data_IF_808001455165
#
_entry.id   IF_808001455165
#
_cell.length_a   1.000
_cell.length_b   1.000
_cell.length_c   1.000
_cell.angle_alpha   90.00
_cell.angle_beta   90.00
_cell.angle_gamma   90.00
#
_symmetry.space_group_name_H-M   'P 1'
#
loop_
_entity.id
_entity.type
_entity.pdbx_description
1 polymer ?
#
# COMPACT_ATOMS: atom_id res chain seq x y z
N UNK A 1 20.86 -44.99 -9.36
CA UNK A 1 20.46 -43.42 -8.34
C UNK A 1 21.25 -42.65 -8.70
N UNK A 2 20.60 -41.51 -9.48
CA UNK A 2 20.98 -40.48 -10.20
C UNK A 2 20.81 -39.13 -9.21
N UNK A 3 21.74 -38.53 -8.49
CA UNK A 3 21.32 -37.25 -7.74
C UNK A 3 21.80 -36.33 -8.52
N UNK A 4 20.45 -35.85 -8.50
CA UNK A 4 20.42 -33.98 -9.37
C UNK A 4 20.92 -33.62 -8.76
N UNK A 5 22.30 -32.80 -9.22
CA UNK A 5 23.16 -31.96 -8.20
C UNK A 5 22.18 -30.38 -8.62
N UNK A 6 21.19 -29.67 -7.47
CA UNK A 6 20.72 -28.69 -7.78
C UNK A 6 21.61 -27.72 -7.61
N UNK A 7 21.87 -26.94 -8.35
CA UNK A 7 22.75 -25.82 -8.75
C UNK A 7 21.83 -24.64 -7.40
N UNK A 8 21.89 -24.66 -6.27
CA UNK A 8 21.46 -23.67 -5.11
C UNK A 8 21.88 -22.30 -5.84
N UNK A 9 21.10 -21.58 -7.12
CA UNK A 9 21.19 -20.59 -7.49
C UNK A 9 20.64 -19.50 -5.64
N UNK A 10 21.69 -18.98 -5.41
CA UNK A 10 21.06 -18.06 -4.02
C UNK A 10 20.21 -17.03 -5.16
N UNK A 11 18.83 -16.83 -4.57
CA UNK A 11 18.12 -15.73 -5.33
C UNK A 11 18.18 -14.40 -4.93
N UNK A 12 18.49 -13.79 -5.69
CA UNK A 12 19.14 -12.16 -4.56
C UNK A 12 18.01 -11.69 -3.77
N UNK A 13 18.57 -11.20 -2.86
CA UNK A 13 17.82 -10.26 -1.50
C UNK A 13 17.70 -9.27 -1.79
N UNK A 14 16.15 -8.81 -2.11
CA UNK A 14 15.91 -7.22 -2.74
C UNK A 14 15.83 -6.66 -0.93
N UNK A 15 16.79 -5.65 -0.97
CA UNK A 15 16.76 -5.16 0.27
C UNK A 15 16.21 -3.43 0.81
N UNK A 16 15.31 -3.75 -0.53
CA UNK A 16 14.35 -2.53 -0.91
C UNK A 16 13.13 -2.61 -0.93
N UNK A 17 12.04 -1.85 0.28
CA UNK A 17 10.75 -1.68 0.23
C UNK A 17 10.53 -0.56 -0.11
N UNK A 18 9.65 -0.16 -0.60
CA UNK A 18 8.91 1.31 -1.03
C UNK A 18 7.34 1.11 -0.82
N UNK A 19 6.62 2.68 -0.55
CA UNK A 19 5.78 2.62 0.03
C UNK A 19 4.71 2.53 -1.08
N UNK A 20 3.45 2.42 -0.74
CA UNK A 20 2.54 1.63 -1.70
C UNK A 20 1.89 2.48 -2.96
N UNK A 21 2.03 3.58 -2.58
CA UNK A 21 1.70 5.33 -2.95
C UNK A 21 2.98 5.50 -4.05
N UNK A 22 4.27 4.90 -3.74
CA UNK A 22 5.09 4.95 -4.62
C UNK A 22 4.77 3.53 -5.96
N UNK A 23 4.84 2.55 -4.95
CA UNK A 23 4.22 1.65 -6.32
C UNK A 23 3.47 2.32 -7.08
N UNK A 24 2.32 2.07 -6.65
CA UNK A 24 1.42 2.71 -7.55
C UNK A 24 1.01 3.62 -8.72
N UNK A 25 2.29 4.66 -8.74
CA UNK A 25 3.00 5.75 -9.32
C UNK A 25 4.07 5.24 -10.29
N UNK A 26 4.69 4.27 -10.13
CA UNK A 26 5.31 3.67 -10.96
C UNK A 26 4.78 2.72 -11.67
N UNK A 27 4.03 2.13 -11.55
CA UNK A 27 2.91 1.12 -11.90
C UNK A 27 1.99 1.89 -12.94
N UNK A 28 1.75 3.03 -12.75
CA UNK A 28 0.94 3.93 -13.57
C UNK A 28 1.62 4.77 -14.43
N UNK A 29 3.19 5.24 -13.92
CA UNK A 29 3.76 5.47 -15.33
C UNK A 29 4.10 5.00 -16.27
N UNK A 30 4.07 3.19 -15.93
CA UNK A 30 4.19 2.13 -16.97
C UNK A 30 2.97 1.94 -17.40
N UNK A 31 2.05 2.95 -17.49
CA UNK A 31 0.70 2.66 -18.08
C UNK A 31 -0.11 1.32 -17.66
N UNK A 32 0.41 0.63 -16.45
CA UNK A 32 -0.27 -0.66 -15.77
C UNK A 32 -1.40 0.26 -14.58
N UNK A 33 -2.68 -0.24 -15.19
CA UNK A 33 -3.82 0.47 -14.53
C UNK A 33 -3.98 0.15 -12.76
N UNK A 34 -3.83 1.24 -12.05
CA UNK A 34 -3.99 1.10 -10.81
C UNK A 34 -5.66 1.89 -10.30
N UNK A 35 -5.86 1.45 -8.88
CA UNK A 35 -7.09 2.18 -8.41
C UNK A 35 -6.40 3.87 -8.23
N UNK A 36 -7.31 5.01 -8.62
CA UNK A 36 -7.34 6.00 -8.17
C UNK A 36 -6.93 6.52 -6.65
N UNK A 37 -5.93 6.97 -6.38
CA UNK A 37 -5.57 7.26 -5.15
C UNK A 37 -4.73 8.70 -5.19
N UNK A 38 -4.75 9.17 -3.88
CA UNK A 38 -3.95 10.38 -3.36
C UNK A 38 -3.18 10.14 -1.83
N UNK A 39 -1.90 11.08 -1.62
CA UNK A 39 -1.49 10.88 -0.72
C UNK A 39 -1.46 11.93 0.28
N UNK A 40 -2.30 12.16 1.35
CA UNK A 40 -2.08 12.94 1.98
C UNK A 40 -1.10 12.95 3.80
N UNK A 41 -0.67 14.12 4.05
CA UNK A 41 -0.09 14.15 5.02
C UNK A 41 -0.82 14.73 6.18
N UNK A 42 -1.89 15.58 6.01
CA UNK A 42 -2.76 16.18 6.94
C UNK A 42 -4.20 15.25 7.17
N UNK A 43 -4.89 15.86 8.33
CA UNK A 43 -6.45 15.37 7.85
C UNK A 43 -7.08 16.09 7.10
N UNK A 44 -7.18 17.76 6.75
CA UNK A 44 -7.59 18.00 5.71
C UNK A 44 -7.34 17.74 4.43
N UNK A 45 -5.92 17.36 4.31
CA UNK A 45 -5.89 17.25 2.59
C UNK A 45 -6.63 15.48 2.47
N UNK A 46 -6.33 14.84 3.29
CA UNK A 46 -7.13 13.62 3.18
C UNK A 46 -8.79 13.97 2.81
N UNK A 47 -9.09 14.33 3.76
CA UNK A 47 -10.35 14.85 2.99
C UNK A 47 -10.88 15.69 1.77
N UNK A 48 -10.00 16.63 1.27
CA UNK A 48 -10.10 16.98 0.06
C UNK A 48 -10.12 16.10 -0.76
N UNK A 49 -8.96 14.83 -0.84
CA UNK A 49 -8.33 14.13 -1.48
C UNK A 49 -9.98 13.17 -1.54
N UNK A 50 -10.44 12.26 -0.83
CA UNK A 50 -11.11 12.13 -0.81
C UNK A 50 -12.61 12.72 -1.50
N UNK A 51 -13.19 13.96 -1.43
CA UNK A 51 -13.98 14.18 -2.38
C UNK A 51 -13.62 14.63 -3.90
N UNK A 52 -12.27 14.61 -4.03
CA UNK A 52 -11.76 14.87 -5.74
C UNK A 52 -12.06 13.56 -6.26
N UNK A 53 -12.01 12.38 -5.69
CA UNK A 53 -11.90 11.24 -5.88
C UNK A 53 -13.50 10.99 -6.24
N UNK A 54 -14.38 11.08 -6.19
CA UNK A 54 -15.31 11.23 -6.52
C UNK A 54 -16.49 10.24 -6.92
N UNK A 55 -15.93 9.04 -5.73
CA UNK A 55 -16.56 7.82 -5.39
C UNK A 55 -16.96 7.32 -4.23
N UNK A 56 -18.08 6.58 -3.91
CA UNK A 56 -18.55 6.18 -2.44
C UNK A 56 -17.71 5.58 -1.57
N UNK A 57 -16.94 4.83 -2.19
CA UNK A 57 -16.04 3.63 -1.64
C UNK A 57 -14.43 3.94 -1.71
N UNK A 58 -14.13 4.72 -0.57
CA UNK A 58 -12.80 5.38 -0.14
C UNK A 58 -12.42 4.60 0.54
N UNK A 59 -11.15 3.69 0.67
CA UNK A 59 -10.29 3.27 1.31
C UNK A 59 -8.79 3.92 1.90
N UNK A 60 -9.28 4.36 3.28
CA UNK A 60 -8.35 4.82 3.92
C UNK A 60 -7.00 4.24 4.33
N UNK A 61 -6.09 4.47 3.87
CA UNK A 61 -4.66 3.94 4.16
C UNK A 61 -3.46 4.13 4.67
N UNK A 62 -3.37 3.96 6.29
CA UNK A 62 -1.54 4.07 6.65
C UNK A 62 -0.64 3.79 5.82
N UNK A 63 0.60 4.75 5.65
CA UNK A 63 1.53 4.19 4.66
C UNK A 63 2.77 4.07 5.51
N UNK A 64 2.91 2.68 5.62
CA UNK A 64 4.12 1.78 6.60
C UNK A 64 4.55 0.81 5.87
N UNK A 65 6.45 0.78 6.33
CA UNK A 65 6.60 -0.30 5.40
C UNK A 65 6.66 -1.24 6.07
N UNK A 66 5.38 -1.71 6.53
CA UNK A 66 5.11 -3.46 7.22
C UNK A 66 3.56 -3.84 6.47
N UNK A 67 3.50 -5.02 6.62
CA UNK A 67 2.31 -5.81 6.45
C UNK A 67 1.47 -5.76 7.56
N UNK A 68 0.14 -5.93 7.11
CA UNK A 68 -0.85 -6.83 8.52
C UNK A 68 -1.42 -5.42 9.15
N UNK A 69 -1.31 -4.07 8.43
CA UNK A 69 -2.20 -2.62 8.36
C UNK A 69 -3.54 -2.89 8.85
N UNK A 70 -4.16 -3.97 8.42
CA UNK A 70 -5.71 -4.07 8.58
C UNK A 70 -6.58 -4.44 9.83
N UNK A 71 -5.02 -5.32 10.86
CA UNK A 71 -5.30 -5.86 11.83
C UNK A 71 -4.72 -5.00 12.88
N UNK A 72 -3.66 -4.16 12.72
CA UNK A 72 -3.04 -3.66 13.19
C UNK A 72 -3.75 -2.14 13.83
N UNK A 73 -3.35 -1.87 14.87
CA UNK A 73 -4.00 -0.26 15.68
C UNK A 73 -3.09 0.60 15.60
N UNK A 74 -3.82 1.86 15.89
CA UNK A 74 -2.89 3.17 16.31
C UNK A 74 -2.79 2.96 17.82
N UNK A 75 -1.94 3.55 18.30
CA UNK A 75 -1.49 3.82 19.87
C UNK A 75 -2.72 4.51 20.56
N UNK A 76 -2.89 3.64 21.69
CA UNK A 76 -4.30 3.78 22.33
C UNK A 76 -5.55 4.06 21.93
N UNK A 77 -5.86 3.88 20.63
CA UNK A 77 -6.80 3.44 19.56
C UNK A 77 -7.22 2.32 19.46
N UNK A 78 -8.88 1.90 19.43
CA UNK A 78 -8.97 0.51 18.27
C UNK A 78 -9.30 0.81 16.89
N UNK A 79 -8.62 2.07 16.32
CA UNK A 79 -8.96 2.08 15.15
C UNK A 79 -7.65 1.56 13.96
N UNK A 80 -7.72 0.91 12.69
CA UNK A 80 -7.40 -0.03 12.01
C UNK A 80 -6.43 1.26 11.06
N UNK A 81 -4.70 0.48 10.57
CA UNK A 81 -4.26 1.08 9.49
C UNK A 81 -5.09 1.29 8.24
N UNK A 82 -5.83 0.26 8.16
CA UNK A 82 -7.11 0.29 6.83
C UNK A 82 -8.29 0.47 6.80
N UNK A 83 -9.19 1.38 6.58
CA UNK A 83 -10.26 1.78 7.26
C UNK A 83 -11.23 2.31 6.06
N UNK A 84 -12.44 1.25 5.19
CA UNK A 84 -13.27 2.10 4.51
C UNK A 84 -14.24 3.44 4.89
N UNK A 85 -13.98 4.55 4.26
CA UNK A 85 -14.44 5.78 4.68
C UNK A 85 -16.07 5.84 3.30
N UNK A 86 -16.74 6.56 4.08
CA UNK A 86 -18.02 7.64 3.26
C UNK A 86 -17.17 8.99 3.06
N UNK A 87 -17.75 9.36 1.55
CA UNK A 87 -17.28 10.60 1.08
C UNK A 87 -18.23 12.06 2.03
#
# INVERSE_FOLDING_TARGET
ILACKTNLAKQPARNLNVHEHISYSLLNEAGVPTPKFGVAKTADEAAKLAINLKTKDIVLKAQVLAGGRGKGHFKGTNVSGVKMCET
#
